data_IF_560717448807
#
_entry.id   IF_560717448807
#
_cell.length_a   1.000
_cell.length_b   1.000
_cell.length_c   1.000
_cell.angle_alpha   90.00
_cell.angle_beta   90.00
_cell.angle_gamma   90.00
#
_symmetry.space_group_name_H-M   'P 1'
#
loop_
_entity.id
_entity.type
_entity.pdbx_description
1 polymer ?
#
# COMPACT_ATOMS: atom_id res chain seq x y z
N UNK A 1 -8.92 -48.65 -3.64
CA UNK A 1 -8.45 -47.34 -4.29
C UNK A 1 -8.11 -46.51 -2.77
N UNK A 2 -6.36 -46.48 -2.75
CA UNK A 2 -6.13 -45.82 -1.47
C UNK A 2 -6.79 -44.43 -1.00
N UNK A 3 -6.36 -43.61 -0.09
CA UNK A 3 -6.59 -42.09 0.43
C UNK A 3 -6.33 -41.80 -0.33
N UNK A 4 -5.05 -42.11 -1.00
CA UNK A 4 -3.55 -41.09 -1.61
C UNK A 4 -2.89 -41.74 -2.24
N UNK A 5 -2.36 -40.90 -3.12
CA UNK A 5 -1.55 -40.89 -4.13
C UNK A 5 -0.22 -41.09 -4.16
N UNK A 6 1.60 -41.64 -4.94
CA UNK A 6 2.47 -41.37 -4.59
C UNK A 6 2.80 -39.58 -4.99
N UNK A 7 3.31 -38.71 -4.21
CA UNK A 7 3.47 -37.98 -4.55
C UNK A 7 2.51 -36.32 -3.84
N UNK A 8 1.36 -37.38 -3.34
CA UNK A 8 0.86 -36.11 -2.06
C UNK A 8 1.06 -35.54 -0.73
N UNK A 9 1.41 -34.19 -0.92
CA UNK A 9 1.79 -33.78 0.90
C UNK A 9 0.79 -34.38 1.97
N UNK A 10 0.83 -34.77 2.54
CA UNK A 10 0.24 -35.43 3.84
C UNK A 10 1.08 -34.96 5.05
N UNK A 11 0.01 -34.68 6.14
CA UNK A 11 0.40 -34.02 7.73
C UNK A 11 -0.09 -35.31 7.96
N UNK A 12 0.71 -35.15 9.18
CA UNK A 12 0.23 -36.11 10.81
C UNK A 12 -0.47 -35.84 11.42
N UNK A 13 -1.72 -36.21 11.94
CA UNK A 13 -2.90 -36.04 12.54
C UNK A 13 -2.70 -36.28 14.11
N UNK A 14 -1.24 -37.30 14.30
CA UNK A 14 -1.11 -37.82 15.54
C UNK A 14 0.39 -38.07 15.65
N UNK A 15 0.84 -37.76 16.59
CA UNK A 15 2.32 -38.16 17.02
C UNK A 15 2.62 -39.76 16.50
N UNK A 16 3.91 -39.63 15.85
CA UNK A 16 4.30 -41.07 15.21
C UNK A 16 5.46 -41.03 15.37
N UNK A 17 6.49 -41.94 16.33
CA UNK A 17 7.76 -42.03 16.33
C UNK A 17 8.33 -40.94 16.31
N UNK A 18 9.57 -40.03 15.38
CA UNK A 18 10.14 -38.85 15.89
C UNK A 18 8.94 -37.85 15.11
N UNK A 19 8.29 -38.35 14.39
CA UNK A 19 7.38 -37.39 13.77
C UNK A 19 6.13 -36.55 14.68
N UNK A 20 5.95 -35.22 14.76
CA UNK A 20 5.02 -34.52 15.59
C UNK A 20 4.03 -34.47 14.87
N UNK A 21 2.92 -34.02 15.59
CA UNK A 21 1.49 -33.50 15.57
C UNK A 21 1.72 -32.35 14.42
N UNK A 22 1.07 -32.28 13.09
CA UNK A 22 1.69 -31.33 12.56
C UNK A 22 2.48 -31.63 11.15
N UNK A 23 3.55 -32.48 11.57
CA UNK A 23 4.15 -32.34 10.42
C UNK A 23 4.33 -33.07 9.15
N UNK A 24 4.50 -32.46 8.11
CA UNK A 24 4.16 -32.44 6.72
C UNK A 24 5.21 -33.18 6.32
N UNK A 25 5.06 -34.18 4.86
CA UNK A 25 5.83 -35.02 4.52
C UNK A 25 5.13 -35.22 3.00
N UNK A 26 5.69 -35.93 2.26
CA UNK A 26 5.11 -36.64 0.86
C UNK A 26 5.32 -38.04 1.05
N UNK A 27 4.29 -38.77 0.27
CA UNK A 27 3.58 -40.15 0.22
C UNK A 27 4.65 -40.47 -1.33
N UNK A 28 5.79 -41.84 -0.49
CA UNK A 28 6.77 -41.93 -1.58
C UNK A 28 6.41 -43.13 -1.82
N UNK A 29 6.15 -44.02 -1.44
CA UNK A 29 5.38 -45.72 -1.66
C UNK A 29 4.38 -45.75 -0.63
N UNK A 30 3.24 -47.01 -1.03
CA UNK A 30 2.25 -47.76 -0.46
C UNK A 30 2.95 -49.24 -0.19
N UNK A 31 2.40 -49.54 1.25
CA UNK A 31 2.69 -51.20 1.61
C UNK A 31 0.75 -51.59 1.66
N UNK A 32 1.03 -52.51 2.45
CA UNK A 32 -0.41 -53.70 2.39
C UNK A 32 -1.28 -52.80 3.23
N UNK A 33 -1.14 -52.07 4.44
CA UNK A 33 -1.89 -51.48 5.40
C UNK A 33 -1.60 -50.23 5.29
N UNK A 34 -0.76 -49.43 4.71
CA UNK A 34 -0.14 -48.10 4.98
C UNK A 34 0.29 -47.46 3.79
N UNK A 35 1.00 -46.12 4.39
CA UNK A 35 1.66 -45.25 3.44
C UNK A 35 3.25 -45.08 4.05
N UNK A 36 3.94 -44.67 3.18
CA UNK A 36 5.73 -44.35 3.30
C UNK A 36 5.67 -42.98 3.18
N UNK A 37 5.69 -42.29 4.15
CA UNK A 37 5.77 -40.24 3.97
C UNK A 37 6.88 -40.05 4.37
N UNK A 38 7.78 -39.21 3.71
CA UNK A 38 9.20 -38.59 4.00
C UNK A 38 8.76 -37.14 4.25
N UNK A 39 9.72 -37.43 5.56
CA UNK A 39 9.51 -35.68 6.21
C UNK A 39 11.06 -35.57 5.94
N UNK A 40 11.43 -34.30 5.69
CA UNK A 40 13.14 -34.17 5.48
C UNK A 40 13.87 -35.52 4.62
N UNK A 41 15.32 -35.63 5.35
CA UNK A 41 15.28 -37.00 4.86
C UNK A 41 14.86 -38.21 5.39
N UNK A 42 13.92 -38.35 6.08
CA UNK A 42 13.49 -39.34 7.12
C UNK A 42 12.12 -39.97 6.29
N UNK A 43 11.98 -41.24 6.52
CA UNK A 43 10.92 -41.76 5.99
C UNK A 43 10.24 -42.60 6.57
N UNK A 44 8.93 -42.60 6.97
CA UNK A 44 8.02 -42.70 8.02
C UNK A 44 7.08 -43.84 7.64
N UNK A 45 6.96 -45.44 7.96
CA UNK A 45 5.66 -45.82 7.54
C UNK A 45 4.62 -45.59 8.37
N UNK A 46 3.26 -45.05 8.32
CA UNK A 46 2.52 -44.98 9.02
C UNK A 46 0.94 -45.69 8.39
N UNK A 47 0.35 -45.75 8.77
CA UNK A 47 -1.08 -46.47 8.71
C UNK A 47 -1.90 -44.71 8.07
N UNK A 48 -2.75 -45.18 7.15
CA UNK A 48 -3.23 -44.06 6.40
C UNK A 48 -4.23 -42.74 7.05
N UNK A 49 -4.51 -43.74 8.64
CA UNK A 49 -5.66 -42.68 9.37
C UNK A 49 -4.62 -41.97 10.32
N UNK A 50 -3.49 -42.51 10.07
CA UNK A 50 -2.65 -41.33 11.12
C UNK A 50 -1.81 -40.09 10.24
N UNK A 51 -2.73 -39.99 9.07
CA UNK A 51 -1.49 -38.67 7.99
C UNK A 51 -3.27 -38.23 7.53
N UNK A 52 -3.03 -37.12 6.91
CA UNK A 52 -4.42 -36.11 6.29
C UNK A 52 -4.12 -35.61 4.97
N UNK A 53 -4.16 -35.65 4.26
CA UNK A 53 -4.33 -35.36 2.58
C UNK A 53 -3.90 -33.51 2.84
N UNK A 54 -2.81 -32.67 3.25
CA UNK A 54 -2.56 -31.36 2.97
C UNK A 54 -3.21 -31.03 1.65
N UNK A 55 -4.20 -29.46 1.58
CA UNK A 55 -4.57 -29.82 0.41
C UNK A 55 -3.61 -28.91 -0.21
N UNK A 56 -3.57 -28.87 -1.55
CA UNK A 56 -2.81 -27.81 -2.24
C UNK A 56 -2.79 -27.03 -1.89
N UNK A 57 -1.47 -26.25 -1.24
CA UNK A 57 -1.40 -25.04 -1.26
C UNK A 57 -1.87 -24.22 -2.17
N UNK A 58 -3.03 -23.34 -2.34
CA UNK A 58 -3.17 -22.10 -3.20
C UNK A 58 -2.70 -20.93 -2.27
N UNK A 59 -1.63 -20.02 -2.97
CA UNK A 59 -1.25 -18.57 -2.18
C UNK A 59 -2.21 -17.67 -2.73
N UNK A 60 -2.85 -16.93 -1.52
CA UNK A 60 -3.93 -15.48 -1.59
C UNK A 60 -2.85 -14.16 -1.57
N UNK A 61 -3.87 -13.10 -2.47
CA UNK A 61 -2.99 -12.04 -2.41
C UNK A 61 -2.74 -11.78 -0.48
N UNK A 62 -1.31 -10.97 -0.61
CA UNK A 62 -0.85 -10.71 0.08
C UNK A 62 0.10 -11.87 1.03
N UNK A 63 0.27 -13.10 0.64
CA UNK A 63 1.02 -14.22 0.83
C UNK A 63 2.31 -14.04 0.15
N UNK A 64 3.26 -14.35 1.48
CA UNK A 64 4.65 -14.28 1.27
C UNK A 64 5.23 -14.98 0.63
N UNK A 65 6.21 -15.22 -0.17
CA UNK A 65 6.46 -16.66 -1.05
C UNK A 65 7.94 -16.33 -1.18
N UNK A 66 8.31 -18.16 -1.28
CA UNK A 66 10.10 -17.85 -2.64
C UNK A 66 9.70 -18.91 -3.32
N UNK A 67 10.35 -18.53 -4.25
CA UNK A 67 10.79 -19.17 -5.25
C UNK A 67 12.01 -20.63 -5.21
N UNK A 68 11.15 -21.70 -5.67
CA UNK A 68 11.72 -22.54 -5.33
C UNK A 68 12.91 -23.28 -6.57
N UNK A 69 12.71 -22.55 -7.46
CA UNK A 69 13.60 -22.53 -8.59
C UNK A 69 13.26 -21.01 -9.49
N UNK A 70 14.23 -21.08 -10.49
CA UNK A 70 14.57 -20.36 -11.50
C UNK A 70 12.64 -19.85 -12.00
N UNK A 71 12.69 -19.06 -12.14
CA UNK A 71 11.08 -18.72 -13.01
C UNK A 71 11.09 -19.18 -14.58
N UNK A 72 9.72 -20.04 -14.96
CA UNK A 72 10.11 -20.78 -16.07
C UNK A 72 9.35 -19.85 -17.24
N UNK A 73 9.08 -18.32 -16.40
CA UNK A 73 8.18 -17.53 -17.23
C UNK A 73 9.18 -16.58 -17.81
N UNK A 74 10.63 -16.98 -17.08
CA UNK A 74 11.77 -15.86 -18.10
C UNK A 74 12.70 -16.14 -17.24
N UNK A 75 13.17 -17.03 -16.73
CA UNK A 75 14.33 -17.17 -16.29
C UNK A 75 14.80 -16.64 -14.76
N UNK A 76 15.90 -16.58 -13.95
CA UNK A 76 16.29 -15.90 -12.91
C UNK A 76 16.14 -14.56 -13.29
N UNK A 77 16.00 -13.77 -14.52
CA UNK A 77 15.37 -12.47 -14.36
C UNK A 77 14.32 -12.29 -14.11
N UNK A 78 12.84 -13.17 -13.82
CA UNK A 78 11.59 -12.88 -13.46
C UNK A 78 11.02 -13.62 -12.10
N UNK A 79 12.35 -14.36 -11.35
CA UNK A 79 11.90 -14.89 -10.45
C UNK A 79 13.58 -15.75 -10.47
N UNK A 80 14.51 -15.48 -9.38
CA UNK A 80 15.42 -16.72 -9.14
C UNK A 80 14.98 -17.76 -8.25
N UNK A 81 15.86 -18.39 -8.12
CA UNK A 81 15.48 -19.76 -6.57
C UNK A 81 15.69 -18.51 -5.55
N UNK A 82 15.29 -18.85 -4.55
CA UNK A 82 15.39 -18.33 -3.00
C UNK A 82 14.83 -17.10 -3.44
N UNK A 83 14.63 -15.86 -4.50
CA UNK A 83 14.18 -14.94 -4.28
C UNK A 83 12.71 -14.94 -3.73
N UNK A 84 12.57 -13.56 -2.86
CA UNK A 84 11.20 -13.37 -2.42
C UNK A 84 10.43 -12.47 -2.78
N UNK A 85 8.97 -12.59 -3.00
CA UNK A 85 7.86 -12.01 -3.43
C UNK A 85 6.91 -12.04 -2.25
N UNK A 86 5.94 -10.94 -2.56
CA UNK A 86 4.37 -10.58 -2.03
C UNK A 86 3.95 -11.09 -3.46
N UNK A 87 2.66 -11.50 -3.15
CA UNK A 87 1.26 -12.27 -4.09
C UNK A 87 0.32 -11.21 -4.12
N UNK A 88 0.43 -10.57 -5.47
CA UNK A 88 -0.69 -9.29 -5.64
C UNK A 88 -1.61 -10.12 -6.16
N UNK A 89 -1.95 -11.07 -7.25
CA UNK A 89 -3.41 -11.58 -7.90
C UNK A 89 -3.63 -12.96 -7.39
N UNK A 90 -4.75 -12.70 -7.76
CA UNK A 90 -5.43 -14.22 -7.57
C UNK A 90 -5.40 -15.08 -8.66
N UNK A 91 -4.85 -16.57 -8.57
CA UNK A 91 -4.33 -17.74 -8.90
C UNK A 91 -5.34 -17.51 -10.72
N UNK A 92 -4.53 -17.73 -11.52
CA UNK A 92 -5.47 -17.92 -12.55
C UNK A 92 -4.72 -18.96 -13.93
N UNK A 93 -5.37 -19.45 -14.60
CA UNK A 93 -5.21 -20.69 -15.82
C UNK A 93 -4.42 -20.18 -16.38
N UNK A 94 -3.45 -20.51 -16.90
CA UNK A 94 -2.14 -20.13 -17.98
C UNK A 94 -2.98 -20.88 -19.19
N UNK A 95 -1.90 -20.36 -20.48
CA UNK A 95 -2.62 -20.63 -21.53
C UNK A 95 -1.84 -22.58 -22.09
N UNK A 96 -0.60 -22.20 -20.98
CA UNK A 96 0.12 -23.61 -20.67
C UNK A 96 -0.69 -24.68 -19.74
N UNK A 97 -1.83 -24.16 -19.35
CA UNK A 97 -2.34 -25.14 -18.33
C UNK A 97 -2.34 -25.56 -16.96
N UNK A 98 -0.73 -24.61 -16.98
CA UNK A 98 -0.62 -24.12 -15.61
C UNK A 98 -1.35 -23.09 -14.44
N UNK A 99 -1.25 -23.12 -12.94
CA UNK A 99 -1.89 -22.03 -12.09
C UNK A 99 -0.96 -21.17 -12.40
N UNK A 100 -0.87 -19.63 -12.54
CA UNK A 100 0.14 -18.70 -12.01
C UNK A 100 -0.63 -17.36 -11.54
N UNK A 101 0.26 -16.52 -10.86
CA UNK A 101 0.04 -14.96 -10.58
C UNK A 101 0.58 -14.37 -10.31
N UNK A 102 0.34 -13.14 -10.32
CA UNK A 102 1.31 -12.05 -10.46
C UNK A 102 2.33 -11.54 -9.01
N UNK A 103 2.97 -11.76 -8.83
CA UNK A 103 4.28 -11.66 -7.91
C UNK A 103 4.77 -9.94 -7.81
N UNK A 104 5.33 -9.37 -6.54
CA UNK A 104 6.41 -8.00 -6.73
C UNK A 104 7.23 -8.61 -5.87
N UNK A 105 8.52 -8.74 -6.65
CA UNK A 105 10.05 -9.09 -6.03
C UNK A 105 10.23 -8.49 -4.75
N UNK A 106 11.10 -8.81 -3.88
CA UNK A 106 11.61 -7.88 -2.71
C UNK A 106 12.27 -6.39 -3.17
N UNK A 107 13.07 -6.77 -4.59
CA UNK A 107 14.10 -6.21 -4.58
C UNK A 107 13.55 -4.87 -5.74
N UNK A 108 12.11 -5.38 -5.99
CA UNK A 108 11.45 -4.04 -7.06
C UNK A 108 12.08 -4.07 -8.22
N UNK A 109 13.14 -4.81 -8.46
CA UNK A 109 14.22 -4.52 -9.99
C UNK A 109 13.40 -4.53 -11.42
N UNK A 110 12.19 -4.85 -10.88
CA UNK A 110 11.39 -5.17 -12.66
C UNK A 110 10.78 -4.12 -13.09
N UNK A 111 10.38 -2.97 -12.15
CA UNK A 111 9.24 -1.95 -12.39
C UNK A 111 8.48 -2.32 -13.05
N UNK A 112 7.87 -3.95 -12.84
CA UNK A 112 6.33 -4.36 -13.32
C UNK A 112 6.51 -5.81 -12.08
N UNK A 113 5.45 -6.76 -11.89
CA UNK A 113 5.25 -7.77 -11.28
C UNK A 113 5.09 -8.63 -11.87
N UNK A 114 6.14 -9.42 -12.23
CA UNK A 114 6.39 -10.58 -12.97
C UNK A 114 5.07 -11.81 -13.17
N UNK A 115 4.83 -12.33 -13.62
CA UNK A 115 3.47 -13.73 -13.43
C UNK A 115 4.94 -14.93 -13.11
N UNK A 116 4.09 -15.56 -12.01
CA UNK A 116 5.11 -16.63 -11.85
C UNK A 116 3.80 -18.01 -11.75
N UNK A 117 4.59 -18.87 -11.63
CA UNK A 117 3.66 -20.12 -11.52
C UNK A 117 4.04 -20.74 -10.17
N UNK A 118 2.24 -21.44 -9.53
CA UNK A 118 2.69 -21.15 -8.47
C UNK A 118 3.29 -22.78 -7.72
N UNK A 119 3.72 -23.93 -8.64
CA UNK A 119 4.57 -24.85 -8.23
C UNK A 119 5.94 -24.44 -8.40
N UNK A 120 6.06 -23.40 -8.77
CA UNK A 120 7.32 -22.20 -8.82
C UNK A 120 7.66 -21.46 -7.09
N UNK A 121 6.45 -21.70 -6.63
CA UNK A 121 6.36 -21.23 -5.15
C UNK A 121 6.34 -21.79 -4.14
N UNK A 122 6.77 -21.31 -3.01
CA UNK A 122 6.62 -22.06 -1.79
C UNK A 122 6.34 -21.57 -0.88
N UNK A 123 5.52 -21.16 0.37
CA UNK A 123 4.88 -20.49 1.48
C UNK A 123 6.16 -19.86 2.27
N UNK A 124 6.55 -18.82 2.40
CA UNK A 124 7.16 -18.00 3.45
C UNK A 124 6.68 -17.75 4.03
N UNK A 125 7.25 -19.08 5.58
CA UNK A 125 6.50 -18.68 6.34
C UNK A 125 6.88 -16.97 7.29
N UNK A 126 5.39 -16.65 7.66
CA UNK A 126 5.85 -15.22 8.07
C UNK A 126 6.75 -15.68 9.44
N UNK A 127 8.15 -14.93 9.05
CA UNK A 127 8.89 -15.17 9.97
C UNK A 127 8.46 -14.88 11.32
N UNK A 128 8.19 -15.56 12.44
CA UNK A 128 7.86 -15.63 13.58
C UNK A 128 8.48 -14.51 14.45
N UNK A 129 7.70 -13.47 13.98
CA UNK A 129 8.02 -11.79 14.50
C UNK A 129 9.37 -12.17 15.66
N UNK A 130 10.40 -11.71 15.28
CA UNK A 130 11.12 -11.57 15.97
C UNK A 130 11.25 -11.18 17.10
N UNK A 131 11.14 -11.99 18.54
CA UNK A 131 10.14 -10.90 19.34
C UNK A 131 11.21 -8.98 19.56
N UNK A 132 10.73 -8.24 19.28
CA UNK A 132 11.66 -6.85 19.55
C UNK A 132 11.96 -7.22 20.64
N UNK A 133 13.25 -7.37 21.17
CA UNK A 133 14.02 -7.02 22.40
C UNK A 133 13.03 -5.54 23.01
N UNK A 134 12.92 -5.60 24.33
CA UNK A 134 11.76 -4.54 24.83
C UNK A 134 10.36 -3.65 24.36
N UNK A 135 9.57 -4.38 24.14
CA UNK A 135 8.45 -4.01 23.76
C UNK A 135 8.03 -3.48 24.91
N UNK A 136 7.85 -1.81 24.81
CA UNK A 136 7.20 -0.95 25.83
C UNK A 136 5.67 -0.80 25.48
N UNK A 137 4.93 -1.28 26.73
CA UNK A 137 3.49 -0.83 26.27
C UNK A 137 3.55 1.05 26.72
N UNK A 138 2.92 1.48 25.64
CA UNK A 138 2.29 3.40 26.00
C UNK A 138 0.99 3.21 26.27
N UNK A 139 0.56 4.26 27.38
CA UNK A 139 -0.93 4.24 27.01
C UNK A 139 -1.78 5.09 26.47
N UNK A 140 -2.78 4.30 26.03
CA UNK A 140 -3.70 4.96 24.83
C UNK A 140 -3.96 3.84 23.76
N UNK A 141 -2.71 3.21 23.62
CA UNK A 141 -2.43 2.49 22.29
C UNK A 141 -3.18 0.59 22.18
N UNK A 142 -3.56 0.29 21.28
CA UNK A 142 -3.89 -1.23 20.95
C UNK A 142 -2.74 -1.80 20.90
N UNK A 143 -2.69 -3.46 21.54
CA UNK A 143 -1.99 -4.21 21.18
C UNK A 143 -2.54 -5.65 21.21
N UNK A 144 -1.80 -6.63 20.25
CA UNK A 144 -1.78 -8.07 20.02
C UNK A 144 -1.38 -9.48 20.94
N UNK A 145 -1.83 -9.85 21.57
CA UNK A 145 -1.36 -10.85 22.37
C UNK A 145 -1.05 -12.18 21.09
N UNK A 146 -0.41 -13.30 22.24
CA UNK A 146 0.17 -13.79 21.32
C UNK A 146 -0.75 -15.07 20.71
N UNK A 147 -1.81 -15.09 21.34
CA UNK A 147 -3.23 -16.45 20.57
C UNK A 147 -3.90 -15.13 19.63
N UNK A 148 -2.89 -13.61 19.21
CA UNK A 148 -3.84 -13.16 18.22
C UNK A 148 -4.73 -12.50 18.43
N UNK A 149 -5.12 -12.03 19.56
CA UNK A 149 -6.63 -11.31 19.81
C UNK A 149 -5.53 -9.16 20.26
N UNK A 150 -6.57 -8.44 20.00
CA UNK A 150 -6.49 -7.18 19.69
C UNK A 150 -6.41 -6.95 21.42
N UNK A 151 -6.25 -6.49 22.10
CA UNK A 151 -6.25 -5.46 23.55
C UNK A 151 -5.52 -3.88 23.68
N UNK A 152 -6.94 -3.32 24.25
CA UNK A 152 -6.44 -1.80 24.49
C UNK A 152 -8.11 -1.28 24.48
N UNK A 153 -7.97 0.54 24.79
CA UNK A 153 -6.82 0.89 24.99
C UNK A 153 -5.96 0.77 26.16
N UNK A 154 -4.76 0.87 25.86
CA UNK A 154 -4.02 0.62 27.60
C UNK A 154 -3.73 1.77 28.21
N UNK A 155 -3.86 0.96 29.88
CA UNK A 155 -3.56 2.59 30.68
C UNK A 155 -2.44 1.43 31.74
N UNK A 156 -1.27 2.87 31.99
CA UNK A 156 -0.05 2.48 32.54
C UNK A 156 0.08 3.38 33.62
N UNK A 157 0.15 2.28 34.67
CA UNK A 157 0.57 3.09 36.05
C UNK A 157 1.56 2.79 36.81
N UNK A 158 2.49 3.06 37.03
CA UNK A 158 3.91 2.81 37.14
C UNK A 158 4.51 1.50 36.00
N UNK A 159 5.19 0.42 36.70
CA UNK A 159 5.42 -0.99 35.85
C UNK A 159 4.17 -1.78 35.43
N UNK A 160 3.04 -0.93 35.66
CA UNK A 160 1.75 -2.21 35.19
C UNK A 160 0.99 -1.63 34.21
N UNK A 161 0.66 -2.39 33.26
CA UNK A 161 -0.50 -2.35 32.42
C UNK A 161 -1.40 -2.87 32.48
N UNK A 162 -2.16 -2.31 32.26
CA UNK A 162 -4.04 -2.69 32.04
C UNK A 162 -4.73 -2.08 30.60
N UNK A 163 -5.56 -3.17 30.84
CA UNK A 163 -6.01 -2.92 29.03
C UNK A 163 -7.90 -2.50 29.07
N UNK A 164 -8.31 -1.86 28.37
CA UNK A 164 -10.14 -2.25 28.28
C UNK A 164 -10.48 -0.74 28.80
N UNK A 165 -11.70 -0.62 29.90
CA UNK A 165 -12.35 0.16 30.01
C UNK A 165 -12.69 0.27 31.84
N UNK A 166 -12.61 1.85 32.28
CA UNK A 166 -12.65 1.73 33.98
C UNK A 166 -13.50 0.86 34.45
N UNK A 167 -14.88 0.56 34.00
CA UNK A 167 -15.50 -0.46 34.61
C UNK A 167 -15.64 -2.32 34.09
N UNK A 168 -14.59 -2.29 32.92
CA UNK A 168 -14.89 -3.43 32.53
C UNK A 168 -13.49 -4.60 33.02
N UNK A 169 -13.70 -5.28 34.05
CA UNK A 169 -12.04 -5.86 34.07
C UNK A 169 -11.93 -7.35 33.61
N UNK A 170 -12.35 -7.59 32.92
CA UNK A 170 -12.06 -8.53 31.56
C UNK A 170 -10.61 -8.56 31.41
N UNK A 171 -9.70 -7.70 31.74
CA UNK A 171 -8.35 -7.50 31.52
C UNK A 171 -7.54 -8.33 32.55
N UNK A 172 -6.23 -8.66 32.05
CA UNK A 172 -5.07 -9.32 32.86
C UNK A 172 -4.27 -8.26 33.36
N UNK A 173 -3.74 -8.50 34.35
CA UNK A 173 -2.25 -7.34 34.62
C UNK A 173 -1.16 -8.21 34.31
N UNK A 174 -0.37 -6.88 32.84
CA UNK A 174 0.64 -7.01 32.59
C UNK A 174 1.63 -6.59 32.75
N UNK A 175 2.76 -6.81 33.05
CA UNK A 175 4.29 -5.96 33.27
C UNK A 175 3.84 -4.96 32.22
N UNK A 176 4.51 -3.68 32.02
CA UNK A 176 5.22 -3.04 30.72
C UNK A 176 5.96 -3.59 29.81
N UNK A 177 6.26 -4.71 30.04
CA UNK A 177 6.68 -5.42 28.93
C UNK A 177 5.88 -6.36 27.86
N UNK A 178 4.57 -6.69 28.76
CA UNK A 178 3.73 -6.98 28.02
C UNK A 178 3.83 -8.26 28.03
N UNK A 179 4.03 -8.78 29.58
CA UNK A 179 3.91 -10.33 29.91
C UNK A 179 2.88 -10.43 30.98
N UNK A 180 2.01 -11.29 30.97
CA UNK A 180 1.19 -11.82 31.80
C UNK A 180 1.95 -12.46 33.21
N UNK A 181 2.70 -13.46 33.15
CA UNK A 181 3.41 -13.72 34.04
C UNK A 181 4.54 -12.54 35.22
N UNK A 182 5.08 -13.17 35.82
CA UNK A 182 5.44 -12.30 37.54
C UNK A 182 7.22 -11.89 36.56
N UNK A 183 7.65 -10.96 36.87
CA UNK A 183 9.03 -9.86 35.89
C UNK A 183 9.79 -10.58 36.45
N UNK A 184 10.18 -12.04 37.34
CA UNK A 184 10.80 -13.06 37.70
C UNK A 184 10.42 -13.85 36.62
N UNK A 185 9.97 -14.62 35.78
CA UNK A 185 9.47 -15.06 35.46
C UNK A 185 9.83 -15.02 33.19
N UNK A 186 11.10 -14.68 33.49
CA UNK A 186 11.45 -14.97 32.10
C UNK A 186 11.21 -15.80 30.66
N UNK A 187 11.03 -16.81 31.41
CA UNK A 187 11.03 -17.97 30.35
C UNK A 187 9.99 -19.06 30.07
N UNK A 188 8.72 -18.73 30.78
CA UNK A 188 7.22 -18.78 30.16
C UNK A 188 6.71 -17.98 29.66
N UNK A 189 6.12 -19.13 28.30
CA UNK A 189 5.28 -17.71 27.29
C UNK A 189 4.11 -18.06 27.71
N UNK A 190 3.04 -17.31 27.88
CA UNK A 190 1.87 -17.48 28.02
C UNK A 190 1.16 -17.49 27.19
N UNK A 191 0.02 -17.70 26.70
CA UNK A 191 -1.27 -17.44 25.27
C UNK A 191 -1.73 -15.69 25.05
N UNK A 192 -1.38 -15.21 26.65
CA UNK A 192 -1.84 -14.04 26.66
C UNK A 192 -0.74 -13.00 26.57
N UNK A 193 0.49 -13.10 26.58
CA UNK A 193 1.34 -12.14 26.40
C UNK A 193 0.92 -11.57 25.16
N UNK A 194 1.66 -10.67 25.38
CA UNK A 194 1.81 -9.44 24.49
C UNK A 194 3.07 -9.42 23.18
N UNK A 195 2.93 -9.43 21.81
CA UNK A 195 4.20 -9.81 21.26
C UNK A 195 4.02 -8.51 20.01
N UNK A 196 3.26 -7.39 19.92
CA UNK A 196 3.59 -6.21 19.97
C UNK A 196 2.51 -5.72 19.47
N UNK A 197 2.87 -3.84 19.10
CA UNK A 197 1.50 -3.11 18.76
C UNK A 197 0.60 -3.67 17.62
N UNK A 198 -0.81 -2.86 17.97
CA UNK A 198 -1.81 -3.52 17.07
C UNK A 198 -1.81 -2.49 16.14
N UNK A 199 -1.55 -2.46 15.11
CA UNK A 199 -1.44 -1.58 14.24
C UNK A 199 -2.74 -1.57 13.22
N UNK A 200 -3.69 -0.64 12.73
CA UNK A 200 -4.70 -0.96 12.49
C UNK A 200 -4.54 -1.28 10.77
N UNK A 201 -4.88 -2.29 10.80
CA UNK A 201 -4.14 -2.50 8.80
C UNK A 201 -4.99 -1.21 8.32
N UNK A 202 -4.59 -0.59 7.10
CA UNK A 202 -5.31 0.23 6.20
C UNK A 202 -6.21 -0.67 5.80
N UNK A 203 -7.08 -0.80 5.61
CA UNK A 203 -8.28 -1.30 5.20
C UNK A 203 -7.92 -1.62 3.82
N UNK A 204 -7.92 -2.29 3.64
CA UNK A 204 -7.82 -3.34 2.15
C UNK A 204 -8.83 -4.73 2.28
N UNK A 205 -10.07 -4.06 2.36
CA UNK A 205 -11.11 -5.13 1.62
C UNK A 205 -11.28 -5.71 0.45
N UNK A 206 -10.48 -6.98 1.56
CA UNK A 206 -10.78 -8.46 0.22
C UNK A 206 -11.96 -8.64 -0.02
N UNK A 207 -12.23 -8.22 -1.00
CA UNK A 207 -13.59 -8.67 -2.28
C UNK A 207 -14.22 -9.98 -1.55
N UNK A 208 -15.11 -10.32 -0.99
CA UNK A 208 -15.73 -11.62 -0.78
C UNK A 208 -17.27 -11.79 -1.52
N UNK A 209 -16.55 -12.62 -2.92
CA UNK A 209 -17.93 -12.69 -3.29
C UNK A 209 -19.06 -13.54 -2.44
N UNK A 210 -20.03 -13.25 -1.79
CA UNK A 210 -21.42 -14.01 -1.60
C UNK A 210 -22.36 -13.38 -0.56
N UNK A 211 -23.23 -12.69 -1.31
CA UNK A 211 -24.06 -11.62 -0.60
C UNK A 211 -25.11 -11.13 -1.33
N UNK A 212 -26.57 -11.39 -1.40
CA UNK A 212 -27.21 -10.56 -1.36
C UNK A 212 -27.17 -9.43 -1.94
N UNK A 213 -28.22 -8.98 -3.35
CA UNK A 213 -27.47 -7.47 -4.08
C UNK A 213 -27.26 -6.50 -3.13
N UNK A 214 -26.15 -5.88 -2.67
CA UNK A 214 -25.48 -4.96 -1.71
C UNK A 214 -25.64 -3.72 -2.48
N UNK A 215 -26.17 -2.91 -1.54
CA UNK A 215 -26.22 -1.44 -1.97
C UNK A 215 -24.82 -1.21 -2.21
N UNK A 216 -25.21 -0.25 -3.05
CA UNK A 216 -24.01 0.74 -4.24
C UNK A 216 -22.86 1.24 -3.17
N UNK A 217 -21.46 0.56 -3.55
CA UNK A 217 -20.39 0.67 -3.03
C UNK A 217 -20.32 1.62 -2.83
N UNK A 218 -20.52 2.73 -3.26
CA UNK A 218 -19.81 3.94 -2.93
C UNK A 218 -21.13 5.40 -2.84
N UNK A 219 -21.35 6.38 -2.10
CA UNK A 219 -22.24 7.46 -2.02
C UNK A 219 -21.90 8.88 -2.35
N UNK A 220 -22.77 9.56 -2.80
CA UNK A 220 -22.45 11.03 -3.57
C UNK A 220 -22.01 11.21 -2.31
N UNK A 221 -20.95 12.17 -3.06
CA UNK A 221 -19.79 13.07 -2.43
C UNK A 221 -18.57 12.51 -2.39
N UNK A 222 -18.55 10.97 -2.20
CA UNK A 222 -17.42 9.95 -2.33
C UNK A 222 -16.34 10.32 -3.72
N UNK A 223 -14.66 10.60 -3.59
CA UNK A 223 -13.78 10.56 -4.25
C UNK A 223 -13.18 9.56 -4.66
N UNK A 224 -13.61 9.39 -5.91
CA UNK A 224 -13.41 7.61 -6.89
C UNK A 224 -12.54 8.22 -8.17
N UNK A 225 -11.66 6.90 -8.17
CA UNK A 225 -11.41 7.00 -10.02
C UNK A 225 -12.07 6.10 -10.96
N UNK A 226 -12.21 7.09 -11.84
CA UNK A 226 -13.43 6.02 -12.67
C UNK A 226 -12.31 5.26 -14.10
N UNK A 227 -12.54 4.36 -14.00
CA UNK A 227 -11.57 3.27 -15.14
C UNK A 227 -12.50 2.85 -16.47
N UNK A 228 -13.69 4.10 -16.73
CA UNK A 228 -14.14 3.76 -17.79
C UNK A 228 -13.41 4.77 -18.74
N UNK A 229 -13.11 3.15 -19.69
CA UNK A 229 -12.27 3.26 -21.12
C UNK A 229 -11.87 4.76 -21.31
N UNK A 230 -12.04 5.36 -22.58
CA UNK A 230 -11.63 6.66 -22.71
C UNK A 230 -11.65 7.92 -22.10
N UNK A 231 -12.12 8.09 -20.71
CA UNK A 231 -12.32 8.73 -19.87
C UNK A 231 -12.16 8.33 -18.59
N UNK A 232 -10.81 7.83 -18.33
CA UNK A 232 -10.25 7.28 -17.02
C UNK A 232 -9.76 8.72 -16.21
N UNK A 233 -9.90 8.67 -14.98
CA UNK A 233 -9.43 9.84 -14.16
C UNK A 233 -10.22 9.74 -12.76
N UNK A 234 -9.63 10.62 -11.87
CA UNK A 234 -10.42 10.86 -11.00
C UNK A 234 -11.45 11.43 -10.90
N UNK A 235 -12.62 11.33 -9.81
CA UNK A 235 -13.51 12.54 -9.58
C UNK A 235 -14.68 12.09 -8.90
N UNK A 236 -15.65 12.78 -8.44
CA UNK A 236 -16.38 12.45 -7.48
C UNK A 236 -17.59 12.18 -8.08
N UNK A 237 -18.38 11.24 -7.05
CA UNK A 237 -19.67 10.60 -7.39
C UNK A 237 -20.93 11.25 -6.64
N UNK A 238 -21.62 11.84 -8.20
CA UNK A 238 -22.23 13.03 -7.61
C UNK A 238 -23.80 12.51 -7.50
N UNK A 239 -23.77 11.28 -8.09
CA UNK A 239 -24.94 10.14 -7.96
C UNK A 239 -24.73 9.16 -7.77
N UNK A 240 -25.61 8.33 -7.34
CA UNK A 240 -25.96 6.80 -7.38
C UNK A 240 -27.19 6.81 -7.52
N UNK A 241 -27.92 5.18 -8.58
CA UNK A 241 -28.71 4.76 -8.85
C UNK A 241 -28.86 3.50 -8.10
N UNK A 242 -30.27 3.19 -7.47
CA UNK A 242 -30.44 1.82 -6.41
C UNK A 242 -30.67 1.02 -7.28
N UNK A 243 -31.37 1.50 -8.16
CA UNK A 243 -32.33 0.82 -8.99
C UNK A 243 -31.71 0.10 -10.52
N UNK A 244 -30.07 1.02 -11.22
CA UNK A 244 -29.42 -0.36 -12.07
C UNK A 244 -28.54 -0.69 -11.44
N UNK A 245 -28.58 -1.94 -11.31
CA UNK A 245 -27.26 -2.50 -11.13
C UNK A 245 -26.04 -2.54 -11.95
N UNK A 246 -26.15 -2.16 -13.06
CA UNK A 246 -25.02 -2.29 -14.31
C UNK A 246 -24.26 -0.46 -14.23
N UNK A 247 -24.63 0.57 -14.00
CA UNK A 247 -23.86 1.49 -14.01
C UNK A 247 -25.02 2.38 -12.51
N UNK A 248 -24.51 2.28 -11.39
CA UNK A 248 -24.98 2.71 -10.36
C UNK A 248 -24.56 3.98 -9.60
N UNK A 249 -23.05 4.16 -10.87
CA UNK A 249 -22.41 5.40 -10.59
C UNK A 249 -22.44 7.08 -11.64
N UNK A 250 -23.37 7.90 -11.09
CA UNK A 250 -22.84 9.16 -12.27
C UNK A 250 -21.79 9.93 -11.45
N UNK A 251 -20.40 9.38 -12.05
CA UNK A 251 -18.97 10.26 -11.73
C UNK A 251 -19.14 11.32 -12.09
N UNK A 252 -18.51 12.71 -11.79
CA UNK A 252 -18.22 14.12 -12.46
C UNK A 252 -16.65 13.96 -12.48
N UNK A 253 -16.04 13.70 -13.46
CA UNK A 253 -14.49 13.24 -13.89
C UNK A 253 -14.01 14.97 -13.66
N UNK A 254 -12.90 14.96 -12.90
CA UNK A 254 -12.11 16.52 -12.62
C UNK A 254 -11.94 16.93 -14.03
N UNK A 255 -12.28 18.23 -14.66
CA UNK A 255 -11.67 18.23 -15.91
C UNK A 255 -12.44 18.24 -17.30
N UNK A 256 -13.64 16.49 -17.34
CA UNK A 256 -14.09 16.37 -18.03
C UNK A 256 -15.36 16.07 -18.46
N UNK A 257 -15.97 16.02 -17.24
CA UNK A 257 -17.48 16.03 -16.72
C UNK A 257 -18.01 14.61 -16.14
N UNK A 258 -19.47 14.75 -16.21
CA UNK A 258 -20.08 13.43 -15.81
C UNK A 258 -20.34 12.32 -16.47
N UNK A 259 -19.97 11.38 -16.07
CA UNK A 259 -20.41 9.88 -16.73
C UNK A 259 -20.72 9.28 -15.63
N UNK A 260 -21.89 7.91 -16.22
CA UNK A 260 -22.60 6.92 -15.59
C UNK A 260 -21.34 5.92 -15.35
N UNK A 261 -20.69 5.40 -14.54
CA UNK A 261 -20.04 4.07 -14.19
C UNK A 261 -20.08 2.76 -13.90
N UNK A 262 -19.82 1.75 -14.41
CA UNK A 262 -20.39 0.60 -13.36
C UNK A 262 -19.98 0.30 -12.49
N UNK A 263 -20.14 -0.48 -11.54
CA UNK A 263 -19.60 -0.78 -10.34
C UNK A 263 -17.69 -1.31 -10.56
N UNK A 264 -17.59 -2.22 -11.10
CA UNK A 264 -16.63 -2.79 -11.52
C UNK A 264 -15.65 -1.57 -11.72
N UNK A 265 -15.71 -0.78 -12.28
CA UNK A 265 -14.94 0.70 -12.66
C UNK A 265 -14.57 1.75 -12.07
N UNK A 266 -15.83 1.54 -10.92
CA UNK A 266 -15.07 2.76 -9.82
C UNK A 266 -14.72 2.26 -9.18
N UNK A 267 -13.31 2.68 -8.46
CA UNK A 267 -12.11 2.50 -7.40
C UNK A 267 -12.07 3.72 -6.10
N UNK A 268 -11.69 3.50 -5.06
CA UNK A 268 -11.30 4.81 -4.04
C UNK A 268 -10.34 5.65 -4.50
N UNK A 269 -10.51 6.94 -4.67
CA UNK A 269 -9.23 7.46 -5.89
C UNK A 269 -8.53 7.63 -4.59
N UNK A 270 -7.18 6.78 -5.14
CA UNK A 270 -5.78 6.91 -4.25
C UNK A 270 -5.79 8.78 -4.19
N UNK A 271 -5.80 9.07 -2.63
CA UNK A 271 -5.11 10.66 -2.47
C UNK A 271 -3.56 10.72 -3.08
N UNK A 272 -3.36 11.82 -3.66
CA UNK A 272 -2.18 12.16 -4.62
C UNK A 272 -0.65 12.12 -3.15
N UNK A 273 -0.08 10.91 -3.17
CA UNK A 273 1.00 11.06 -2.73
C UNK A 273 1.76 12.34 -2.78
N UNK A 274 2.00 12.78 -1.59
CA UNK A 274 2.82 14.24 -1.72
C UNK A 274 4.12 14.09 -2.25
N UNK A 275 4.58 14.97 -3.28
CA UNK A 275 6.03 14.74 -3.63
C UNK A 275 7.05 15.12 -3.37
N UNK A 276 8.02 15.10 -3.49
CA UNK A 276 8.97 15.45 -2.72
C UNK A 276 10.36 16.10 -3.16
N UNK A 277 11.87 16.63 -2.81
CA UNK A 277 12.32 16.73 -3.14
C UNK A 277 13.69 16.43 -2.02
N UNK A 278 15.23 16.53 -2.58
CA UNK A 278 16.07 16.65 -2.01
C UNK A 278 16.56 17.94 -1.96
N UNK A 279 17.06 18.39 -1.07
CA UNK A 279 18.04 20.03 -0.75
C UNK A 279 19.51 19.41 -0.04
N UNK A 280 20.44 20.13 -0.26
CA UNK A 280 22.01 19.88 0.62
C UNK A 280 21.41 20.89 1.83
N UNK A 281 21.68 20.25 2.94
CA UNK A 281 21.71 21.10 3.90
C UNK A 281 23.43 21.89 4.48
N UNK A 282 23.49 23.57 4.02
CA UNK A 282 24.52 24.14 4.52
C UNK A 282 24.30 25.43 5.47
N UNK A 283 24.76 25.43 6.59
CA UNK A 283 25.10 26.29 7.30
C UNK A 283 23.30 26.18 8.22
N UNK A 284 22.91 24.60 8.54
CA UNK A 284 21.63 24.00 9.04
C UNK A 284 20.34 25.11 8.58
N UNK A 285 20.37 25.26 6.89
CA UNK A 285 19.69 26.05 6.23
C UNK A 285 19.71 24.59 4.99
N UNK A 286 18.46 24.78 4.62
CA UNK A 286 18.03 24.00 2.86
C UNK A 286 18.91 25.09 1.73
N UNK A 287 19.58 24.60 0.80
CA UNK A 287 19.87 25.18 -0.64
C UNK A 287 19.21 23.82 -1.59
N UNK A 288 18.38 24.15 -1.77
CA UNK A 288 17.43 23.08 -3.05
C UNK A 288 18.16 23.76 -3.92
N UNK A 289 18.46 22.75 -4.89
CA UNK A 289 18.81 22.94 -6.53
C UNK A 289 18.26 23.93 -7.20
N UNK A 290 18.44 24.93 -8.39
CA UNK A 290 17.66 25.71 -9.57
C UNK A 290 16.47 25.00 -9.94
N UNK A 291 16.57 23.75 -9.94
CA UNK A 291 15.49 22.86 -10.70
C UNK A 291 15.82 21.68 -9.45
N UNK A 292 14.81 21.66 -8.72
CA UNK A 292 15.26 20.45 -7.87
C UNK A 292 14.62 19.23 -8.84
N UNK A 293 15.15 17.96 -8.50
CA UNK A 293 14.27 16.98 -8.79
C UNK A 293 12.90 16.23 -8.14
N UNK A 294 11.94 16.25 -8.73
CA UNK A 294 10.85 16.05 -7.68
C UNK A 294 10.42 14.61 -7.69
N UNK A 295 10.70 13.89 -6.38
CA UNK A 295 10.12 12.50 -6.68
C UNK A 295 8.76 12.18 -6.17
N UNK A 296 8.17 11.08 -6.50
CA UNK A 296 6.54 10.45 -6.75
C UNK A 296 6.63 10.81 -4.88
N UNK A 297 7.32 9.86 -4.07
CA UNK A 297 7.26 9.81 -2.69
C UNK A 297 8.63 10.28 -1.84
N UNK A 298 8.04 10.46 -0.59
CA UNK A 298 9.23 10.47 0.27
C UNK A 298 10.32 9.47 0.28
N UNK A 299 9.57 8.04 0.28
CA UNK A 299 10.58 7.19 0.55
C UNK A 299 11.58 6.87 -0.96
N UNK A 300 11.29 7.66 -2.28
CA UNK A 300 12.39 7.83 -3.10
C UNK A 300 13.13 8.87 -3.01
N UNK A 301 12.29 10.02 -1.97
CA UNK A 301 13.37 11.35 -1.85
C UNK A 301 14.27 11.03 -1.23
N UNK A 302 13.62 10.04 0.14
CA UNK A 302 14.85 9.43 0.80
C UNK A 302 16.22 8.31 0.67
N UNK A 303 15.67 7.81 -0.12
CA UNK A 303 16.87 6.36 -1.08
C UNK A 303 17.67 7.75 -1.99
N UNK A 304 17.20 8.77 -2.31
CA UNK A 304 18.13 9.57 -3.24
C UNK A 304 19.35 10.67 -2.57
N UNK A 305 18.55 11.18 -1.13
CA UNK A 305 19.07 11.59 0.00
C UNK A 305 20.67 10.81 0.48
N UNK A 306 20.15 9.78 0.72
CA UNK A 306 21.11 8.46 1.08
C UNK A 306 21.93 8.35 0.14
N UNK A 307 21.68 8.15 -0.90
CA UNK A 307 22.80 7.97 -2.08
C UNK A 307 23.45 9.08 -2.01
N UNK A 308 23.49 10.19 -2.05
CA UNK A 308 23.67 11.50 -2.42
C UNK A 308 24.89 12.12 -1.54
N UNK A 309 24.26 11.76 0.04
CA UNK A 309 25.52 11.32 1.15
C UNK A 309 26.26 10.20 1.24
N UNK A 310 25.92 9.62 0.67
CA UNK A 310 26.66 8.30 -0.12
C UNK A 310 27.96 8.96 -0.27
N UNK A 311 28.14 10.01 -1.86
CA UNK A 311 28.82 10.33 -2.78
C UNK A 311 29.62 11.71 -2.13
N UNK A 312 28.92 12.50 -1.50
CA UNK A 312 29.53 13.80 -0.65
C UNK A 312 29.50 13.31 0.32
N UNK A 313 30.73 12.94 1.05
CA UNK A 313 30.92 13.18 2.53
C UNK A 313 31.17 13.99 3.00
N UNK A 314 30.55 14.03 4.42
CA UNK A 314 30.70 15.03 5.34
C UNK A 314 29.51 16.14 4.63
N UNK A 315 28.64 16.16 4.01
CA UNK A 315 27.16 17.01 3.31
C UNK A 315 26.17 16.28 4.36
N UNK A 316 25.19 16.90 4.43
CA UNK A 316 23.98 16.36 5.12
C UNK A 316 22.65 16.76 3.63
N UNK A 317 21.57 16.32 3.73
CA UNK A 317 20.84 16.13 2.68
C UNK A 317 19.46 16.27 3.12
N UNK A 318 18.39 17.22 2.91
CA UNK A 318 17.15 16.84 3.47
C UNK A 318 16.65 16.46 2.54
N UNK A 319 15.14 15.80 3.07
CA UNK A 319 14.08 15.45 2.32
C UNK A 319 13.15 16.62 2.32
N UNK A 320 12.53 17.03 2.01
CA UNK A 320 11.50 17.91 2.11
C UNK A 320 10.09 17.86 0.98
N UNK A 321 9.08 17.55 1.79
CA UNK A 321 7.64 17.11 0.88
C UNK A 321 6.68 18.60 1.07
N UNK A 322 5.79 17.89 -0.59
CA UNK A 322 5.32 19.58 -0.94
C UNK A 322 3.92 19.03 0.36
N UNK A 323 3.55 20.27 1.10
CA UNK A 323 2.47 20.25 1.70
C UNK A 323 0.89 20.98 1.37
N UNK A 324 1.23 22.05 0.79
CA UNK A 324 0.78 23.27 -0.03
C UNK A 324 0.90 23.84 -1.25
N UNK A 325 0.29 24.40 -2.26
CA UNK A 325 1.01 25.01 -3.26
C UNK A 325 -0.08 26.62 -3.00
N UNK A 326 0.64 27.60 -3.34
CA UNK A 326 0.18 29.10 -3.06
C UNK A 326 0.13 29.68 -4.40
N UNK A 327 -0.68 30.04 -5.17
CA UNK A 327 -0.90 30.87 -6.14
C UNK A 327 -1.88 32.65 -6.24
N UNK A 328 -1.18 33.38 -6.29
CA UNK A 328 -1.43 34.73 -7.07
C UNK A 328 -2.68 33.99 -7.97
N UNK A 329 -3.82 34.59 -8.26
CA UNK A 329 -4.26 34.53 -9.68
C UNK A 329 -3.89 35.53 -10.69
N UNK A 330 -3.70 35.25 -11.47
CA UNK A 330 -3.16 36.02 -12.84
C UNK A 330 -4.70 36.67 -13.07
N UNK A 331 -3.65 38.57 -12.69
CA UNK A 331 -5.32 39.02 -12.69
C UNK A 331 -5.76 39.38 -14.17
N UNK A 332 -7.24 39.22 -14.42
CA UNK A 332 -7.94 39.14 -15.51
C UNK A 332 -8.51 40.96 -16.14
N UNK A 333 -7.81 40.78 -16.86
CA UNK A 333 -8.42 41.74 -17.68
C UNK A 333 -9.24 41.98 -19.21
N UNK A 334 -10.17 42.79 -18.37
CA UNK A 334 -11.43 43.07 -19.69
C UNK A 334 -10.69 43.05 -20.71
N UNK A 335 -9.86 44.16 -21.10
CA UNK A 335 -9.02 44.58 -22.64
C UNK A 335 -8.02 44.02 -22.54
N UNK A 336 -8.39 44.17 -24.21
CA UNK A 336 -6.91 43.43 -24.90
C UNK A 336 -5.78 44.38 -24.50
N UNK A 337 -5.90 45.62 -24.44
CA UNK A 337 -5.13 46.65 -24.35
C UNK A 337 -4.19 46.57 -22.66
N UNK A 338 -5.38 46.23 -22.06
CA UNK A 338 -4.68 45.73 -20.76
C UNK A 338 -3.51 44.67 -20.28
N UNK A 339 -4.33 43.53 -21.11
CA UNK A 339 -3.27 41.85 -21.83
C UNK A 339 -1.99 42.11 -21.98
N UNK A 340 -2.02 43.25 -23.06
CA UNK A 340 -0.85 43.75 -23.53
C UNK A 340 0.19 44.31 -22.72
N UNK A 341 -0.63 45.34 -22.04
CA UNK A 341 0.21 46.47 -21.31
C UNK A 341 0.65 45.39 -19.55
N UNK A 342 -0.20 44.63 -19.61
CA UNK A 342 0.87 43.91 -18.11
C UNK A 342 1.69 42.54 -18.94
N UNK A 343 1.72 42.33 -20.34
CA UNK A 343 2.62 41.47 -20.59
C UNK A 343 4.15 42.37 -21.25
N UNK A 344 4.20 43.87 -20.71
CA UNK A 344 4.85 44.62 -21.09
C UNK A 344 5.06 45.22 -22.89
N UNK A 345 3.93 44.81 -23.52
CA UNK A 345 3.85 45.50 -24.76
C UNK A 345 3.50 46.38 -24.82
N UNK A 346 3.32 47.61 -24.75
CA UNK A 346 3.33 48.97 -24.53
C UNK A 346 2.95 49.27 -25.68
N UNK A 347 3.45 49.24 -26.73
CA UNK A 347 3.41 50.10 -28.22
C UNK A 347 2.28 49.57 -28.63
N UNK A 348 2.01 48.33 -28.87
CA UNK A 348 0.54 47.66 -28.86
C UNK A 348 -0.87 47.87 -28.06
N UNK A 349 -0.39 47.89 -26.52
CA UNK A 349 -1.17 48.31 -25.51
C UNK A 349 -2.07 49.56 -26.51
N UNK A 350 -0.76 50.67 -26.23
CA UNK A 350 -1.36 51.88 -26.65
C UNK A 350 -2.16 52.12 -28.14
N UNK A 351 -1.82 50.98 -28.61
CA UNK A 351 -2.26 51.48 -30.51
C UNK A 351 -4.13 50.64 -30.52
N UNK A 352 -4.16 49.39 -29.43
CA UNK A 352 -5.25 48.75 -29.37
C UNK A 352 -6.31 50.33 -28.40
N UNK A 353 -5.76 50.27 -27.54
CA UNK A 353 -6.48 51.13 -26.98
C UNK A 353 -6.95 52.47 -27.64
N UNK A 354 -6.35 53.01 -28.52
CA UNK A 354 -6.43 54.01 -29.45
C UNK A 354 -7.55 53.61 -30.41
N UNK A 355 -7.36 52.43 -30.87
CA UNK A 355 -8.22 52.10 -31.70
C UNK A 355 -9.72 51.48 -31.55
N UNK A 356 -10.11 51.07 -29.87
CA UNK A 356 -11.29 51.45 -29.18
C UNK A 356 -11.70 52.15 -28.77
N UNK A 357 -10.89 53.23 -28.21
CA UNK A 357 -11.71 54.61 -27.59
C UNK A 357 -11.20 55.66 -28.57
N UNK A 358 -10.99 55.66 -29.43
CA UNK A 358 -10.63 56.71 -30.55
C UNK A 358 -9.57 57.94 -29.96
N UNK A 359 -9.11 57.75 -28.63
CA UNK A 359 -8.24 58.31 -28.23
C UNK A 359 -6.75 59.33 -28.78
N UNK A 360 -6.49 60.10 -28.33
CA UNK A 360 -5.10 60.64 -29.00
C UNK A 360 -4.07 59.98 -28.66
N UNK A 361 -2.67 59.88 -29.13
CA UNK A 361 -1.58 59.27 -28.56
C UNK A 361 -1.27 59.49 -27.40
N UNK A 362 -1.21 60.75 -26.84
CA UNK A 362 -0.29 61.28 -25.61
C UNK A 362 -1.74 60.66 -24.38
N UNK A 363 -2.94 60.97 -24.11
CA UNK A 363 -3.96 60.78 -23.45
C UNK A 363 -3.68 59.12 -23.76
N UNK A 364 -3.97 58.07 -24.05
CA UNK A 364 -3.47 56.41 -24.34
C UNK A 364 -2.16 56.24 -24.18
N UNK A 365 -0.91 56.96 -24.43
CA UNK A 365 0.21 56.56 -23.48
C UNK A 365 -0.15 57.00 -22.14
N UNK A 366 -0.64 57.64 -21.28
CA UNK A 366 -0.18 57.90 -20.36
C UNK A 366 -1.43 57.10 -19.74
N UNK A 367 -2.80 56.56 -20.01
CA UNK A 367 -3.41 55.14 -19.77
C UNK A 367 -2.81 54.11 -19.24
N UNK A 368 -2.28 53.79 -20.60
CA UNK A 368 -1.14 52.40 -19.92
C UNK A 368 0.19 52.44 -19.11
N UNK A 369 0.66 53.73 -19.44
CA UNK A 369 1.58 54.15 -18.28
C UNK A 369 1.55 53.88 -16.98
N UNK A 370 0.03 54.95 -16.44
CA UNK A 370 -0.32 54.33 -15.06
C UNK A 370 -0.94 52.73 -14.74
N UNK A 371 -1.19 52.23 -15.37
CA UNK A 371 -1.60 51.15 -15.99
C UNK A 371 -1.08 50.03 -15.29
N UNK A 372 0.38 50.15 -16.36
CA UNK A 372 1.40 49.09 -15.81
C UNK A 372 2.01 49.79 -14.29
N UNK A 373 2.26 51.15 -13.75
CA UNK A 373 2.83 51.53 -12.86
C UNK A 373 1.85 51.03 -11.29
N UNK A 374 0.37 50.75 -11.73
CA UNK A 374 -0.84 50.87 -10.59
C UNK A 374 -1.67 49.61 -11.02
N UNK A 375 -1.44 48.32 -11.43
CA UNK A 375 -2.46 47.75 -11.85
C UNK A 375 -3.39 47.36 -10.76
N UNK A 376 -4.69 47.48 -11.28
CA UNK A 376 -5.56 47.39 -10.30
C UNK A 376 -5.96 46.38 -9.63
N UNK A 377 -5.83 46.61 -8.59
CA UNK A 377 -5.38 45.63 -7.06
C UNK A 377 -4.51 45.99 -6.29
N UNK A 378 -4.05 47.44 -6.44
CA UNK A 378 -2.78 47.46 -6.04
C UNK A 378 -3.46 48.27 -4.52
N UNK A 379 -4.03 47.91 -3.61
CA UNK A 379 -4.88 49.14 -2.45
C UNK A 379 -3.45 50.17 -2.22
N UNK A 380 -4.08 51.23 -2.24
CA UNK A 380 -2.92 52.26 -1.78
C UNK A 380 -2.90 52.15 0.07
#
# INVERSE_FOLDING_TARGET
>A
MGKFKVGDRVRFVEKYSTAEVGDEGVVESFWSEGVNVKVGETSYGCFDRRVELVPAWQPKVGDRVRFVRDSTAGGARFGAKGEKATVISNPRKSANGRYALDVTLDNNRLGFSPGAYIDELEPLPAVAAAQPADLTIEAGKFYKTRDGRKVGPAFVRGDIATFGELGNWQSAVWADSGRQSSRSNTTSELPNDIISEWIDEPVVSASNDNAAPAKPKFKAGDRVFAKFAAISGNGTVVRVDDLDDRMPYLVDIDGRGSFWCYDGDVDIARAPTPTAIVALIEDGQPKPAARPFVHTTESAAKAEADRLAGIAKGQQFGVYILTTTSQEAVPTYKHEWQRLAAKGEKIAAIKELRAVTGMQLKPAKDVVEHFVEYPYGAAA
#
